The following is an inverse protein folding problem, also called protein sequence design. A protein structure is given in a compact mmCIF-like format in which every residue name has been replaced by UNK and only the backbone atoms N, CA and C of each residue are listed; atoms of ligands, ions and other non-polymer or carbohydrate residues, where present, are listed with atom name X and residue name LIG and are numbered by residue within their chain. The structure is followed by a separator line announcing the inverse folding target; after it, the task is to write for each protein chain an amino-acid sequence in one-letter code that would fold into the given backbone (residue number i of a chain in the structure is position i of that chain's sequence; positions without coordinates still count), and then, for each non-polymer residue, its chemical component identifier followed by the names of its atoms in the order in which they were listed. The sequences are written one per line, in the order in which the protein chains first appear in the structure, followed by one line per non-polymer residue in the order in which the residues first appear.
data_IF_471845431408
#
_entry.id   IF_471845431408
#
_cell.length_a   1.000
_cell.length_b   1.000
_cell.length_c   1.000
_cell.angle_alpha   90.00
_cell.angle_beta   90.00
_cell.angle_gamma   90.00
#
_symmetry.space_group_name_H-M   'P 1'
#
loop_
_entity.id
_entity.type
_entity.pdbx_description
1 polymer ?
#
# COMPACT_ATOMS: atom_id res chain seq x y z
N UNK A 1 8.02 -3.80 -5.22
CA UNK A 1 7.99 -4.82 -6.73
C UNK A 1 6.84 -5.11 -6.47
N UNK A 2 5.19 -5.25 -7.66
CA UNK A 2 4.04 -5.97 -8.02
C UNK A 2 4.59 -7.04 -8.74
N UNK A 3 4.22 -8.19 -8.17
CA UNK A 3 4.60 -9.41 -8.80
C UNK A 3 3.42 -10.20 -9.35
N UNK A 4 3.73 -10.67 -10.57
CA UNK A 4 2.42 -11.38 -11.05
C UNK A 4 2.82 -12.58 -11.10
N UNK A 5 1.86 -13.36 -10.43
CA UNK A 5 2.16 -15.21 -10.17
C UNK A 5 1.37 -16.04 -11.05
N UNK A 6 1.56 -16.61 -12.19
CA UNK A 6 0.64 -17.36 -12.93
C UNK A 6 0.65 -18.98 -13.07
N UNK A 7 -0.09 -19.94 -12.34
CA UNK A 7 -0.25 -21.11 -12.55
C UNK A 7 -1.28 -21.33 -13.30
N UNK A 8 -0.16 -22.41 -13.88
CA UNK A 8 -1.19 -23.26 -15.36
C UNK A 8 -1.70 -24.67 -14.83
N UNK A 9 -3.00 -25.15 -14.68
CA UNK A 9 -3.69 -26.41 -14.58
C UNK A 9 -3.67 -27.32 -15.36
N UNK A 10 -2.98 -27.07 -16.18
CA UNK A 10 -2.61 -27.87 -17.69
C UNK A 10 -1.64 -26.90 -18.43
N UNK A 11 -0.97 -28.18 -19.00
CA UNK A 11 0.32 -27.59 -20.03
C UNK A 11 -0.02 -27.04 -21.03
N UNK A 12 0.32 -25.98 -21.45
CA UNK A 12 0.21 -25.67 -22.70
C UNK A 12 1.51 -25.41 -23.33
N UNK A 13 2.04 -25.82 -24.61
CA UNK A 13 3.32 -25.36 -25.07
C UNK A 13 3.51 -23.88 -25.17
N UNK A 14 2.66 -23.24 -26.30
CA UNK A 14 2.53 -22.04 -26.93
C UNK A 14 3.07 -21.19 -25.61
N UNK A 15 2.05 -20.75 -24.83
CA UNK A 15 2.00 -19.93 -23.57
C UNK A 15 3.24 -20.16 -22.97
N UNK A 16 3.46 -21.17 -22.43
CA UNK A 16 5.03 -21.69 -22.09
C UNK A 16 5.99 -20.73 -22.25
N UNK A 17 5.91 -21.01 -24.05
CA UNK A 17 7.26 -20.53 -24.94
C UNK A 17 7.15 -19.00 -24.91
N UNK A 18 6.07 -18.05 -24.49
CA UNK A 18 5.45 -17.01 -24.35
C UNK A 18 5.81 -16.45 -23.14
N UNK A 19 5.68 -16.98 -22.06
CA UNK A 19 6.49 -17.22 -20.49
C UNK A 19 7.73 -16.39 -20.84
N UNK A 20 8.27 -17.62 -21.09
CA UNK A 20 10.00 -17.35 -21.78
C UNK A 20 10.17 -16.42 -22.39
N UNK A 21 9.66 -15.77 -23.76
CA UNK A 21 10.06 -15.22 -24.41
C UNK A 21 9.77 -13.53 -23.46
N UNK A 22 9.20 -13.26 -22.52
CA UNK A 22 8.97 -11.94 -21.83
C UNK A 22 9.84 -11.98 -20.33
N UNK A 23 10.97 -13.09 -20.15
CA UNK A 23 11.33 -13.17 -19.11
C UNK A 23 10.85 -13.96 -18.07
N UNK A 24 9.69 -14.22 -17.79
CA UNK A 24 9.08 -14.79 -16.48
C UNK A 24 10.20 -15.70 -16.22
N UNK A 25 9.88 -15.96 -14.63
CA UNK A 25 11.42 -16.55 -14.04
C UNK A 25 9.86 -17.94 -13.56
N UNK A 26 10.50 -19.37 -14.08
CA UNK A 26 9.63 -20.60 -13.20
C UNK A 26 10.16 -20.88 -11.44
N UNK A 27 9.23 -20.74 -11.06
CA UNK A 27 9.37 -21.45 -9.56
C UNK A 27 8.82 -23.00 -9.28
N UNK A 28 9.79 -23.55 -9.32
CA UNK A 28 9.49 -25.07 -9.31
C UNK A 28 8.97 -25.88 -8.16
N UNK A 29 9.12 -25.26 -6.58
CA UNK A 29 8.53 -24.95 -5.75
C UNK A 29 7.05 -25.19 -5.99
N UNK A 30 6.21 -23.99 -5.90
CA UNK A 30 5.16 -23.58 -5.94
C UNK A 30 4.40 -23.65 -7.67
N UNK A 31 4.98 -24.15 -8.38
CA UNK A 31 4.57 -24.28 -9.89
C UNK A 31 3.87 -23.44 -10.70
N UNK A 32 4.91 -22.60 -10.72
CA UNK A 32 4.48 -21.08 -10.94
C UNK A 32 5.21 -20.41 -11.38
N UNK A 33 5.01 -19.31 -12.77
CA UNK A 33 5.68 -18.40 -13.58
C UNK A 33 5.54 -17.23 -12.80
N UNK A 34 6.34 -16.15 -12.13
CA UNK A 34 6.64 -14.93 -11.88
C UNK A 34 6.80 -14.29 -12.79
N UNK A 35 6.09 -12.83 -12.80
CA UNK A 35 6.89 -11.58 -13.41
C UNK A 35 6.38 -10.49 -13.20
N UNK A 36 7.16 -9.41 -13.92
CA UNK A 36 6.50 -8.29 -13.47
C UNK A 36 5.15 -7.79 -13.76
N UNK A 37 4.71 -6.70 -13.15
CA UNK A 37 2.86 -6.33 -13.14
C UNK A 37 3.02 -5.57 -14.44
N UNK A 38 4.43 -4.89 -14.83
CA UNK A 38 4.26 -4.13 -16.22
C UNK A 38 3.29 -4.68 -17.48
N UNK A 39 3.74 -6.39 -17.38
CA UNK A 39 3.74 -7.36 -18.29
C UNK A 39 2.17 -7.77 -18.47
N UNK A 40 1.39 -7.33 -17.15
CA UNK A 40 0.17 -8.33 -16.45
C UNK A 40 -0.95 -7.98 -17.79
N UNK A 41 -1.31 -6.99 -18.04
CA UNK A 41 -2.43 -6.64 -19.53
C UNK A 41 -2.08 -7.72 -20.40
N UNK A 42 -0.92 -7.08 -21.17
CA UNK A 42 -0.24 -8.33 -22.22
C UNK A 42 -0.54 -9.83 -22.27
N UNK A 43 -0.39 -10.49 -21.11
CA UNK A 43 -0.04 -11.87 -20.71
C UNK A 43 -1.41 -12.00 -20.73
N UNK A 44 -2.64 -11.00 -20.08
CA UNK A 44 -3.84 -11.25 -19.79
C UNK A 44 -4.70 -11.70 -21.29
N UNK A 45 -4.20 -10.49 -22.04
CA UNK A 45 -4.80 -10.68 -23.41
C UNK A 45 -4.05 -12.25 -23.94
N UNK A 46 -3.04 -11.93 -23.70
CA UNK A 46 -2.31 -14.00 -24.39
C UNK A 46 -3.26 -14.60 -23.81
N UNK A 47 -3.30 -15.18 -22.62
CA UNK A 47 -4.34 -16.21 -22.06
C UNK A 47 -5.61 -15.98 -23.28
N UNK A 48 -6.63 -15.04 -22.93
CA UNK A 48 -7.90 -15.04 -23.70
C UNK A 48 -7.37 -15.29 -25.05
N UNK A 49 -6.30 -15.20 -25.95
CA UNK A 49 -6.07 -15.07 -27.49
C UNK A 49 -5.78 -17.01 -27.46
N UNK A 50 -5.54 -17.71 -26.19
CA UNK A 50 -5.21 -19.11 -26.21
C UNK A 50 -6.15 -19.85 -25.33
N UNK A 51 -7.19 -19.01 -25.42
CA UNK A 51 -8.72 -19.50 -24.58
C UNK A 51 -8.47 -20.81 -23.46
N UNK A 52 -7.73 -19.65 -22.33
CA UNK A 52 -7.16 -20.61 -20.85
C UNK A 52 -7.67 -19.66 -20.13
N UNK A 53 -8.53 -18.84 -20.12
CA UNK A 53 -9.15 -18.57 -18.80
C UNK A 53 -9.37 -19.32 -17.91
N UNK A 54 -10.06 -20.17 -17.88
CA UNK A 54 -10.44 -21.54 -16.85
C UNK A 54 -8.94 -22.27 -16.63
N UNK A 55 -8.22 -22.29 -17.12
CA UNK A 55 -7.08 -23.16 -16.94
C UNK A 55 -5.99 -22.55 -16.40
N UNK A 56 -5.84 -21.29 -16.07
CA UNK A 56 -4.80 -20.40 -15.71
C UNK A 56 -5.33 -19.80 -14.26
N UNK A 57 -4.84 -20.14 -12.84
CA UNK A 57 -4.51 -19.64 -12.16
C UNK A 57 -3.82 -18.00 -11.78
N UNK A 58 -4.47 -16.57 -12.15
CA UNK A 58 -3.28 -15.31 -11.57
C UNK A 58 -3.35 -15.27 -10.20
N UNK A 59 -2.26 -14.77 -9.95
CA UNK A 59 -2.16 -14.22 -8.19
C UNK A 59 -1.46 -12.93 -8.58
N UNK A 60 -2.24 -12.19 -8.33
CA UNK A 60 -1.13 -10.35 -8.08
C UNK A 60 -1.13 -10.35 -7.24
N UNK A 61 0.49 -9.97 -6.84
CA UNK A 61 0.92 -9.69 -6.10
C UNK A 61 1.33 -8.02 -5.69
N UNK A 62 0.30 -6.94 -5.76
CA UNK A 62 0.25 -5.95 -6.09
C UNK A 62 0.94 -5.58 -4.70
N UNK A 63 2.09 -4.80 -4.10
CA UNK A 63 2.11 -4.21 -3.28
C UNK A 63 0.17 -3.26 -2.93
N UNK A 64 -0.25 -3.88 -2.03
CA UNK A 64 -1.47 -2.97 -1.32
C UNK A 64 -0.74 -1.90 -0.65
N UNK A 65 -0.75 -0.62 -1.84
CA UNK A 65 -0.70 0.92 -1.09
C UNK A 65 -1.75 0.75 -0.18
N UNK A 66 -1.81 0.20 1.04
CA UNK A 66 -3.06 0.75 1.90
C UNK A 66 -2.75 1.98 1.85
N UNK A 67 -3.86 2.20 1.73
CA UNK A 67 -4.03 3.75 1.69
C UNK A 67 -4.18 4.09 3.23
N UNK A 68 -3.51 4.35 3.80
CA UNK A 68 -3.23 4.99 5.16
C UNK A 68 -4.09 5.75 5.63
N UNK A 69 -4.75 5.33 6.42
CA UNK A 69 -6.13 6.13 7.01
C UNK A 69 -5.89 7.49 7.51
N UNK A 70 -6.04 8.22 6.66
CA UNK A 70 -5.76 9.95 7.09
C UNK A 70 -5.51 9.41 8.65
N UNK A 71 -4.22 9.96 9.44
CA UNK A 71 -3.54 9.79 10.50
C UNK A 71 -3.79 11.21 10.90
N UNK A 72 -4.44 11.65 11.83
CA UNK A 72 -4.81 12.75 12.30
C UNK A 72 -3.39 13.18 12.96
N UNK A 73 -2.85 14.47 12.88
CA UNK A 73 -1.72 14.73 13.73
C UNK A 73 -2.38 15.12 15.06
N UNK A 74 -1.59 15.40 16.04
CA UNK A 74 -1.96 15.68 17.35
C UNK A 74 -1.15 16.74 17.97
N UNK A 75 -1.73 17.95 18.38
CA UNK A 75 -1.00 19.02 19.05
C UNK A 75 -1.12 18.81 20.67
N UNK A 76 -0.38 18.84 21.39
CA UNK A 76 -1.11 18.66 22.86
C UNK A 76 -0.16 20.03 23.66
N UNK A 77 -0.63 21.59 24.25
CA UNK A 77 -0.46 21.60 25.25
C UNK A 77 -1.04 21.88 26.60
N UNK A 78 0.25 21.72 27.35
CA UNK A 78 0.06 21.39 28.61
C UNK A 78 0.55 22.57 29.44
N UNK A 79 0.42 22.81 30.80
CA UNK A 79 1.11 23.92 31.77
C UNK A 79 2.25 22.99 32.14
N UNK A 80 3.28 23.31 32.57
CA UNK A 80 4.35 22.80 32.78
C UNK A 80 3.81 22.76 35.06
N UNK A 81 4.93 22.00 34.96
CA UNK A 81 4.85 21.33 36.83
C UNK A 81 4.90 22.73 37.39
N UNK A 82 5.53 23.27 37.36
CA UNK A 82 5.85 24.54 38.34
C UNK A 82 4.74 25.46 37.76
N UNK A 83 4.05 25.70 36.84
CA UNK A 83 3.09 26.56 36.18
C UNK A 83 3.52 27.70 35.31
N UNK A 84 4.83 27.71 35.15
CA UNK A 84 5.78 28.86 34.72
C UNK A 84 5.50 28.88 33.26
N UNK A 85 5.60 27.81 32.70
CA UNK A 85 5.51 27.81 31.18
C UNK A 85 4.55 26.67 30.68
N UNK A 86 4.14 27.14 29.49
CA UNK A 86 3.53 25.84 28.12
C UNK A 86 4.43 25.13 27.48
N UNK A 87 4.27 23.67 28.10
CA UNK A 87 4.77 22.92 26.99
C UNK A 87 3.63 22.58 25.85
N UNK A 88 4.74 22.47 24.43
CA UNK A 88 3.86 22.09 23.53
C UNK A 88 4.59 21.13 22.70
N UNK A 89 3.64 20.04 22.60
CA UNK A 89 3.82 18.61 21.76
C UNK A 89 3.39 18.30 20.63
N UNK A 90 4.40 18.03 19.85
CA UNK A 90 3.29 18.31 18.15
C UNK A 90 4.16 16.82 17.92
N UNK A 91 3.09 16.02 17.22
CA UNK A 91 2.72 14.41 16.50
C UNK A 91 2.36 14.91 15.08
N UNK A 92 3.06 15.15 14.02
CA UNK A 92 3.05 15.06 12.69
C UNK A 92 3.18 14.08 11.81
N UNK A 93 2.48 12.72 12.65
CA UNK A 93 2.64 11.76 11.92
C UNK A 93 1.72 11.79 10.23
N UNK A 94 0.97 12.65 10.62
CA UNK A 94 -0.25 13.04 9.14
C UNK A 94 0.46 14.10 8.23
N UNK A 95 1.66 14.74 8.55
CA UNK A 95 1.89 15.24 7.85
C UNK A 95 3.34 14.87 7.42
N UNK A 96 3.62 13.41 7.28
CA UNK A 96 5.06 12.79 6.93
C UNK A 96 5.33 13.21 5.50
N UNK A 97 4.84 13.24 4.16
CA UNK A 97 5.18 13.72 3.54
C UNK A 97 4.88 15.49 2.72
N UNK A 98 4.48 16.24 3.48
CA UNK A 98 4.42 17.76 4.02
C UNK A 98 6.03 17.55 4.37
N UNK A 99 5.89 16.99 5.41
CA UNK A 99 7.70 17.60 5.90
C UNK A 99 8.81 17.03 5.44
N UNK A 100 8.31 16.06 4.06
CA UNK A 100 10.04 15.27 3.38
C UNK A 100 9.80 16.47 1.98
N UNK A 101 9.03 16.87 2.28
CA UNK A 101 8.82 18.04 0.85
C UNK A 101 9.24 19.56 1.06
N UNK A 102 9.42 19.73 2.96
CA UNK A 102 9.93 21.05 3.24
C UNK A 102 11.54 20.76 3.47
N UNK A 103 12.07 19.04 4.20
CA UNK A 103 13.17 18.94 4.21
C UNK A 103 13.49 18.94 2.76
N UNK A 104 13.51 18.30 1.57
CA UNK A 104 13.66 18.44 0.51
C UNK A 104 13.99 19.74 -0.16
N UNK A 105 13.23 21.25 0.06
CA UNK A 105 13.08 22.20 -0.54
C UNK A 105 12.08 22.68 -1.34
N UNK A 106 11.61 21.45 -1.60
CA UNK A 106 10.28 21.70 -2.90
C UNK A 106 9.19 22.37 -2.30
N UNK A 107 8.95 22.41 -0.66
CA UNK A 107 7.91 23.48 0.30
C UNK A 107 8.79 23.97 0.66
N UNK A 108 7.94 25.42 0.75
CA UNK A 108 8.46 26.29 2.12
C UNK A 108 7.83 26.45 3.05
N UNK A 109 6.50 25.97 3.32
CA UNK A 109 5.41 26.39 4.19
C UNK A 109 4.59 25.32 4.18
N UNK A 110 4.21 24.69 5.28
CA UNK A 110 3.19 23.76 5.28
C UNK A 110 1.67 24.86 5.98
N UNK A 111 0.35 24.20 5.89
CA UNK A 111 -0.48 24.33 6.38
C UNK A 111 -0.96 23.42 7.13
N UNK A 112 -1.93 23.82 8.23
CA UNK A 112 -2.24 22.74 9.57
C UNK A 112 -4.32 22.80 9.54
N UNK A 113 -4.55 21.70 8.67
CA UNK A 113 -6.26 22.27 9.30
C UNK A 113 -6.60 21.79 10.97
N UNK A 114 -6.33 22.69 11.85
CA UNK A 114 -7.45 22.38 12.85
C UNK A 114 -8.58 22.04 12.92
N UNK A 115 -8.79 20.60 13.37
CA UNK A 115 -10.02 20.32 13.67
C UNK A 115 -10.63 20.49 14.81
N UNK A 116 -12.18 20.78 15.35
CA UNK A 116 -12.64 21.22 15.81
C UNK A 116 -12.29 19.66 17.21
N UNK A 117 -12.38 20.51 18.86
CA UNK A 117 -11.98 19.16 19.66
C UNK A 117 -13.39 18.51 20.10
N UNK A 118 -13.07 16.99 20.16
CA UNK A 118 -13.58 15.64 19.76
C UNK A 118 -13.80 15.55 21.00
N UNK A 119 -14.85 15.96 22.41
CA UNK A 119 -14.84 15.22 23.14
C UNK A 119 -15.06 13.67 23.30
N UNK A 120 -14.12 13.02 23.96
CA UNK A 120 -13.99 11.16 23.96
C UNK A 120 -15.21 11.79 24.80
N UNK A 121 -16.37 11.09 24.52
CA UNK A 121 -17.23 10.38 25.21
C UNK A 121 -16.71 9.28 25.51
N UNK A 122 -16.35 9.25 26.56
CA UNK A 122 -16.02 7.63 27.14
C UNK A 122 -17.51 6.75 26.75
N UNK A 123 -17.47 5.52 26.51
CA UNK A 123 -18.13 4.86 26.43
C UNK A 123 -18.17 4.12 27.64
N UNK A 124 -18.59 4.51 28.55
CA UNK A 124 -19.64 3.60 29.99
C UNK A 124 -20.23 2.63 29.41
N UNK A 125 -19.00 1.67 29.06
CA UNK A 125 -19.69 0.07 29.11
C UNK A 125 -20.43 -0.50 30.54
N UNK A 126 -21.54 -0.13 30.37
CA UNK A 126 -22.13 -0.92 31.70
C UNK A 126 -21.90 -1.83 32.52
N UNK A 127 -21.23 -1.89 33.87
CA UNK A 127 -21.00 -3.46 34.54
C UNK A 127 -22.61 -3.36 34.65
N UNK A 128 -23.07 -4.52 34.82
CA UNK A 128 -23.99 -5.52 35.13
C UNK A 128 -23.69 -5.79 36.38
#
# INVERSE_FOLDING_TARGET
MSEVKIRLKEYHKDFINYLKSINAKYDSLTNTWILDYSNFEEVKNKIKEFNLDSKVEISVKVPVVKKEKSQEGKIVMRLSRDGRYALLSINLLAFKEDIKSLISGKKKIVRFRVLPYRRKTGSSKGKT
#
